data_IF_737962832471
#
_entry.id   IF_737962832471
#
_cell.length_a   1.000
_cell.length_b   1.000
_cell.length_c   1.000
_cell.angle_alpha   90.00
_cell.angle_beta   90.00
_cell.angle_gamma   90.00
#
_symmetry.space_group_name_H-M   'P 1'
#
loop_
_entity.id
_entity.type
_entity.pdbx_description
1 polymer ?
#
# COMPACT_ATOMS: atom_id res chain seq x y z
N UNK A 1 61.69 -29.64 9.27
CA UNK A 1 60.87 -30.52 10.03
C UNK A 1 59.57 -29.66 10.25
N UNK A 2 59.71 -29.10 11.55
CA UNK A 2 58.74 -28.25 12.11
C UNK A 2 57.93 -27.33 11.50
N UNK A 3 58.30 -26.24 10.73
CA UNK A 3 58.35 -25.26 10.10
C UNK A 3 57.27 -25.50 8.64
N UNK A 4 58.08 -26.79 7.96
CA UNK A 4 57.32 -27.25 7.05
C UNK A 4 55.81 -27.91 7.62
N UNK A 5 55.36 -28.65 8.78
CA UNK A 5 54.53 -28.99 8.93
C UNK A 5 53.75 -27.98 9.49
N UNK A 6 53.99 -27.30 9.95
CA UNK A 6 53.46 -25.95 10.08
C UNK A 6 52.57 -25.12 8.71
N UNK A 7 53.67 -24.92 7.81
CA UNK A 7 53.11 -24.76 6.74
C UNK A 7 51.66 -25.16 6.03
N UNK A 8 52.13 -26.70 6.14
CA UNK A 8 51.21 -27.60 5.75
C UNK A 8 49.64 -27.19 6.74
N UNK A 9 49.57 -27.29 7.71
CA UNK A 9 48.24 -27.14 8.25
C UNK A 9 48.01 -25.54 8.17
N UNK A 10 48.68 -25.02 8.03
CA UNK A 10 48.40 -23.61 7.70
C UNK A 10 48.06 -23.39 6.47
N UNK A 11 48.12 -24.08 5.35
CA UNK A 11 47.14 -24.42 4.03
C UNK A 11 46.04 -24.76 4.18
N UNK A 12 46.31 -25.88 5.06
CA UNK A 12 44.98 -26.66 4.83
C UNK A 12 43.57 -25.84 5.73
N UNK A 13 43.85 -25.46 6.17
CA UNK A 13 42.96 -24.50 7.60
C UNK A 13 42.66 -23.01 6.65
N UNK A 14 43.83 -22.98 5.75
CA UNK A 14 42.84 -21.51 4.53
C UNK A 14 42.07 -22.14 3.77
N UNK A 15 42.30 -23.05 2.97
CA UNK A 15 42.10 -23.71 2.09
C UNK A 15 40.24 -23.99 2.26
N UNK A 16 39.78 -24.49 3.96
CA UNK A 16 38.74 -25.01 4.76
C UNK A 16 38.55 -23.47 4.19
N UNK A 17 38.55 -22.34 5.01
CA UNK A 17 38.24 -21.25 4.78
C UNK A 17 37.56 -21.07 3.60
N UNK A 18 38.77 -20.55 2.67
CA UNK A 18 38.40 -20.43 1.40
C UNK A 18 36.74 -21.16 1.01
N UNK A 19 36.89 -22.46 0.72
CA UNK A 19 36.07 -23.31 0.66
C UNK A 19 34.68 -23.27 1.29
N UNK A 20 35.14 -22.70 2.31
CA UNK A 20 33.30 -22.25 3.28
C UNK A 20 32.88 -20.53 3.17
N UNK A 21 33.96 -20.49 2.91
CA UNK A 21 33.36 -19.03 2.05
C UNK A 21 32.63 -18.50 0.97
N UNK A 22 33.05 -19.81 0.13
CA UNK A 22 32.46 -19.91 -1.06
C UNK A 22 31.31 -20.17 -0.84
N UNK A 23 31.07 -20.97 0.17
CA UNK A 23 29.61 -21.77 0.20
C UNK A 23 28.65 -20.59 0.91
N UNK A 24 29.03 -20.11 2.03
CA UNK A 24 28.45 -19.17 2.57
C UNK A 24 28.24 -17.81 1.95
N UNK A 25 29.02 -17.21 0.57
CA UNK A 25 28.39 -16.46 -0.22
C UNK A 25 27.65 -16.89 -1.08
N UNK A 26 27.53 -17.86 -2.08
CA UNK A 26 26.31 -18.58 -2.34
C UNK A 26 24.93 -18.62 -1.68
N UNK A 27 24.93 -18.46 -0.75
CA UNK A 27 24.22 -19.61 0.66
C UNK A 27 23.19 -17.77 0.79
N UNK A 28 24.64 -16.95 0.92
CA UNK A 28 23.43 -15.53 1.25
C UNK A 28 23.37 -15.15 -0.20
N UNK A 29 23.88 -15.08 -1.33
CA UNK A 29 23.09 -14.67 -2.60
C UNK A 29 21.76 -14.75 -2.67
N UNK A 30 21.97 -16.44 -2.43
CA UNK A 30 20.29 -16.78 -2.66
C UNK A 30 19.43 -16.38 -1.37
N UNK A 31 19.54 -16.03 -0.45
CA UNK A 31 18.50 -15.72 0.70
C UNK A 31 18.70 -14.49 0.20
N UNK A 32 19.27 -13.55 -0.42
CA UNK A 32 19.27 -12.24 -1.02
C UNK A 32 18.22 -12.00 -1.88
N UNK A 33 18.39 -12.88 -3.05
CA UNK A 33 17.94 -12.60 -4.41
C UNK A 33 16.23 -13.61 -3.79
N UNK A 34 15.89 -14.23 -2.89
CA UNK A 34 14.34 -14.80 -2.44
C UNK A 34 14.04 -14.03 -1.20
N UNK A 35 14.79 -12.85 -0.54
CA UNK A 35 14.08 -11.83 -0.09
C UNK A 35 13.62 -11.01 -0.59
N UNK A 36 14.17 -10.74 -2.01
CA UNK A 36 14.10 -9.73 -2.39
C UNK A 36 12.78 -9.67 -3.55
N UNK A 37 12.51 -11.09 -4.11
CA UNK A 37 11.55 -12.25 -4.65
C UNK A 37 10.21 -11.43 -3.66
N UNK A 38 10.57 -12.68 -2.64
CA UNK A 38 9.53 -12.09 -1.27
C UNK A 38 8.68 -10.38 -1.24
N UNK A 39 9.61 -9.88 -1.56
CA UNK A 39 9.35 -7.84 -0.97
C UNK A 39 8.89 -7.95 -2.37
N UNK A 40 9.24 -8.16 -3.47
CA UNK A 40 8.63 -7.82 -4.24
C UNK A 40 6.94 -8.17 -4.66
N UNK A 41 6.94 -9.51 -4.26
CA UNK A 41 5.56 -10.37 -4.02
C UNK A 41 4.61 -9.41 -3.34
N UNK A 42 5.05 -8.70 -2.25
CA UNK A 42 4.32 -8.51 -1.11
C UNK A 42 4.11 -6.97 -1.47
N UNK A 43 4.99 -6.12 -2.32
CA UNK A 43 4.52 -5.15 -3.04
C UNK A 43 3.55 -5.20 -4.26
N UNK A 44 3.76 -6.11 -4.41
CA UNK A 44 3.06 -6.06 -6.05
C UNK A 44 1.18 -6.89 -5.35
N UNK A 45 1.23 -7.79 -4.34
CA UNK A 45 0.20 -7.98 -3.55
C UNK A 45 -0.94 -6.38 -2.79
N UNK A 46 0.05 -5.44 -2.15
CA UNK A 46 -0.39 -4.23 -1.67
C UNK A 46 -0.80 -3.75 -3.22
N UNK A 47 -0.05 -3.07 -4.34
CA UNK A 47 -0.47 -2.58 -5.01
C UNK A 47 -1.87 -2.62 -5.66
N UNK A 48 -1.82 -4.63 -5.91
CA UNK A 48 -3.01 -5.03 -6.48
C UNK A 48 -4.50 -4.95 -5.84
N UNK A 49 -4.59 -4.36 -4.39
CA UNK A 49 -5.23 -4.53 -3.49
C UNK A 49 -5.42 -2.85 -3.42
N UNK A 50 -4.74 -1.64 -3.31
CA UNK A 50 -4.96 -0.73 -3.81
C UNK A 50 -5.59 -0.26 -5.14
N UNK A 51 -5.38 -1.05 -5.85
CA UNK A 51 -5.95 -0.74 -7.27
C UNK A 51 -7.10 -1.11 -7.06
N UNK A 52 -7.33 -2.31 -6.54
CA UNK A 52 -8.81 -2.84 -6.75
C UNK A 52 -10.15 -1.90 -5.90
N UNK A 53 -9.62 -1.27 -4.40
CA UNK A 53 -9.86 -0.31 -4.14
C UNK A 53 -10.21 0.93 -4.73
N UNK A 54 -9.40 1.28 -5.24
CA UNK A 54 -9.39 2.33 -5.51
C UNK A 54 -10.77 2.19 -7.28
N UNK A 55 -10.27 1.20 -8.04
CA UNK A 55 -11.33 1.03 -8.66
C UNK A 55 -12.77 1.09 -8.77
N UNK A 56 -13.28 0.38 -7.19
CA UNK A 56 -14.55 0.47 -6.51
C UNK A 56 -14.91 2.02 -6.00
N UNK A 57 -14.33 2.54 -5.78
CA UNK A 57 -14.51 4.52 -5.82
C UNK A 57 -14.52 5.15 -6.61
N UNK A 58 -13.73 4.65 -7.73
CA UNK A 58 -14.39 5.50 -8.61
C UNK A 58 -15.47 5.04 -9.82
N UNK A 59 -15.90 3.69 -9.17
CA UNK A 59 -17.53 3.25 -9.70
C UNK A 59 -18.29 3.80 -8.98
N UNK A 60 -18.14 3.90 -7.63
CA UNK A 60 -18.93 4.61 -6.91
C UNK A 60 -18.96 6.11 -7.14
N UNK A 61 -18.17 7.14 -7.27
CA UNK A 61 -18.04 7.98 -8.32
C UNK A 61 -18.92 8.60 -9.28
N UNK A 62 -18.66 7.80 -10.32
CA UNK A 62 -19.79 7.55 -11.31
C UNK A 62 -20.89 7.64 -11.39
N UNK A 63 -21.11 6.68 -10.18
CA UNK A 63 -22.86 6.13 -10.24
C UNK A 63 -23.33 7.16 -9.41
N UNK A 64 -22.73 8.07 -8.03
CA UNK A 64 -23.23 9.13 -7.38
C UNK A 64 -23.21 10.32 -8.56
N UNK A 65 -22.04 10.37 -9.52
CA UNK A 65 -22.22 11.53 -10.67
C UNK A 65 -23.48 11.84 -11.50
N UNK A 66 -23.68 10.27 -11.83
CA UNK A 66 -25.37 10.82 -12.15
C UNK A 66 -26.56 10.99 -11.79
N UNK A 67 -26.25 10.48 -10.04
CA UNK A 67 -27.68 10.61 -9.22
C UNK A 67 -27.84 12.17 -9.16
N UNK A 68 -28.74 12.48 -9.15
CA UNK A 68 -29.93 13.72 -8.53
C UNK A 68 -28.99 13.94 -6.94
N UNK A 69 -28.44 15.04 -6.52
CA UNK A 69 -27.70 15.78 -5.72
C UNK A 69 -28.89 15.39 -4.07
N UNK A 70 -30.02 15.52 -4.55
CA UNK A 70 -30.62 14.89 -3.27
C UNK A 70 -30.62 13.26 -2.82
N UNK A 71 -30.78 12.60 -3.92
CA UNK A 71 -30.42 10.61 -3.78
C UNK A 71 -28.97 10.72 -3.22
N UNK A 72 -28.09 11.42 -3.68
CA UNK A 72 -26.80 11.36 -3.51
C UNK A 72 -26.56 11.92 -1.79
N UNK A 73 -27.37 12.57 -1.69
CA UNK A 73 -26.83 13.37 -0.21
C UNK A 73 -27.84 12.11 0.86
N UNK A 74 -28.81 11.29 0.49
CA UNK A 74 -29.36 10.45 1.21
C UNK A 74 -28.83 9.07 1.19
N UNK A 75 -28.07 8.62 0.33
CA UNK A 75 -27.04 7.77 0.08
C UNK A 75 -25.68 7.67 1.06
N UNK A 76 -25.08 9.04 0.89
CA UNK A 76 -23.89 9.44 1.39
C UNK A 76 -23.93 9.87 2.97
N UNK A 77 -24.85 10.28 3.21
CA UNK A 77 -25.39 10.24 4.93
C UNK A 77 -25.54 8.61 5.77
N UNK A 78 -25.96 7.72 5.15
CA UNK A 78 -25.89 6.12 5.96
C UNK A 78 -24.64 5.39 5.72
N UNK A 79 -23.79 5.97 4.55
CA UNK A 79 -22.63 5.25 4.11
C UNK A 79 -21.65 5.49 4.52
N UNK A 80 -20.52 4.91 5.37
CA UNK A 80 -19.01 4.93 6.22
C UNK A 80 -18.69 6.27 5.70
N UNK A 81 -17.70 7.45 6.49
CA UNK A 81 -17.67 8.14 6.70
C UNK A 81 -16.80 8.69 5.73
N UNK A 82 -15.43 7.71 5.59
CA UNK A 82 -13.72 7.44 5.06
C UNK A 82 -14.77 7.67 3.61
N UNK A 83 -15.46 6.48 3.58
CA UNK A 83 -16.12 6.22 1.86
C UNK A 83 -16.88 7.29 1.28
N UNK A 84 -17.42 7.92 2.18
CA UNK A 84 -18.31 9.15 1.66
C UNK A 84 -17.40 10.40 1.16
N UNK A 85 -16.26 10.81 2.17
CA UNK A 85 -15.16 11.31 2.25
C UNK A 85 -14.46 11.52 0.28
N UNK A 86 -14.09 10.08 0.94
CA UNK A 86 -13.49 9.98 -0.62
C UNK A 86 -14.30 10.08 -2.11
N UNK A 87 -15.03 9.75 -1.66
CA UNK A 87 -16.19 9.83 -3.09
C UNK A 87 -16.67 11.66 -3.09
N UNK A 88 -16.73 11.83 -1.98
CA UNK A 88 -16.85 13.35 -2.57
C UNK A 88 -15.50 14.06 -2.42
N UNK A 89 -14.22 13.71 -2.73
CA UNK A 89 -12.99 14.29 -2.88
C UNK A 89 -13.34 14.24 -4.18
N UNK A 90 -13.89 13.53 -5.29
CA UNK A 90 -13.44 12.99 -6.36
C UNK A 90 -14.77 13.70 -7.58
N UNK A 91 -15.38 14.24 -6.90
CA UNK A 91 -16.99 14.56 -7.46
C UNK A 91 -16.23 16.45 -7.60
N UNK A 92 -16.89 16.70 -8.68
CA UNK A 92 -17.24 18.51 -8.69
C UNK A 92 -17.58 19.26 -7.85
N UNK A 93 -16.82 20.04 -7.45
CA UNK A 93 -17.15 21.06 -6.25
C UNK A 93 -18.32 21.32 -6.52
N UNK A 94 -19.15 21.79 -7.42
CA UNK A 94 -20.48 22.28 -7.11
C UNK A 94 -21.66 21.83 -7.05
N UNK A 95 -21.16 20.11 -7.25
CA UNK A 95 -22.13 19.33 -6.76
C UNK A 95 -21.99 18.72 -5.50
N UNK A 96 -20.84 18.56 -4.83
CA UNK A 96 -20.07 18.34 -3.23
C UNK A 96 -21.01 19.08 -2.65
N UNK A 97 -20.66 20.90 -3.15
CA UNK A 97 -21.55 21.99 -2.22
C UNK A 97 -23.22 21.68 -2.41
N UNK A 98 -23.32 21.34 -3.23
CA UNK A 98 -25.28 21.27 -3.46
C UNK A 98 -25.49 19.64 -2.25
N UNK A 99 -24.73 18.45 -2.50
CA UNK A 99 -24.99 17.66 -1.77
C UNK A 99 -24.93 17.96 -0.25
N UNK A 100 -23.91 18.44 0.23
CA UNK A 100 -23.73 19.01 1.28
C UNK A 100 -25.15 19.71 2.09
N UNK A 101 -25.78 20.92 1.14
CA UNK A 101 -26.53 21.55 1.65
C UNK A 101 -28.09 20.54 1.77
N UNK A 102 -28.16 19.65 0.95
CA UNK A 102 -29.53 18.85 1.02
C UNK A 102 -29.07 17.56 2.39
N UNK A 103 -27.68 17.15 2.45
CA UNK A 103 -27.49 16.52 4.04
C UNK A 103 -28.12 17.46 5.33
N UNK A 104 -28.55 16.72 6.34
CA UNK A 104 -28.92 16.60 7.84
C UNK A 104 -27.60 17.40 7.99
N UNK A 105 -27.76 18.63 9.02
CA UNK A 105 -26.61 19.61 9.36
C UNK A 105 -25.68 18.98 10.00
N UNK A 106 -26.14 17.41 10.90
CA UNK A 106 -25.04 17.11 11.80
C UNK A 106 -23.76 16.42 10.91
N UNK A 107 -24.45 15.41 10.08
CA UNK A 107 -23.78 14.74 9.48
C UNK A 107 -23.02 15.31 8.39
N UNK A 108 -23.45 16.37 7.46
CA UNK A 108 -22.86 17.17 6.82
C UNK A 108 -21.79 17.67 7.17
N UNK A 109 -21.75 18.61 8.82
CA UNK A 109 -20.39 19.26 9.11
C UNK A 109 -19.45 17.94 9.85
N UNK A 110 -20.03 17.23 9.87
CA UNK A 110 -18.93 16.05 10.45
C UNK A 110 -18.20 15.44 9.04
N UNK A 111 -18.90 15.19 8.31
CA UNK A 111 -18.71 15.27 6.33
C UNK A 111 -17.27 16.20 5.94
N UNK A 112 -18.23 17.39 6.06
CA UNK A 112 -17.58 18.84 5.74
C UNK A 112 -16.07 18.57 6.64
N UNK A 113 -15.74 18.62 7.94
CA UNK A 113 -14.43 18.51 8.84
C UNK A 113 -13.63 17.61 8.22
N UNK A 114 -14.18 16.17 8.02
CA UNK A 114 -13.41 15.14 7.71
C UNK A 114 -12.66 15.25 6.18
N UNK A 115 -13.51 16.01 5.28
CA UNK A 115 -13.36 16.80 4.05
C UNK A 115 -11.86 17.32 4.08
N UNK A 116 -12.33 18.75 4.83
CA UNK A 116 -10.97 19.09 4.92
C UNK A 116 -9.85 19.07 4.99
N UNK A 117 -9.88 17.81 6.04
CA UNK A 117 -8.30 17.28 6.60
C UNK A 117 -7.95 15.58 5.92
N UNK A 118 -8.72 15.62 4.84
CA UNK A 118 -8.29 15.03 4.16
C UNK A 118 -6.92 14.67 3.32
N UNK A 119 -5.67 13.72 3.77
CA UNK A 119 -4.67 14.34 2.46
C UNK A 119 -5.35 14.11 0.91
N UNK A 120 -4.35 14.29 0.26
CA UNK A 120 -4.78 14.29 -0.97
C UNK A 120 -3.83 13.15 -1.30
#
# INVERSE_FOLDING_TARGET
>A
MKKEEELKISQLALKKKEEQLVINEKDFTRKVSGFNGDQQKVLGCIDASDKKQSKRVEHMVEVISGMKPVSAAQVLSVQDADISVKILGLLEPKKVSKIFNLMDKEISARLQKQYMTMKK
#
